data_IF_483332360600
#
_entry.id   IF_483332360600
#
_cell.length_a   1.000
_cell.length_b   1.000
_cell.length_c   1.000
_cell.angle_alpha   90.00
_cell.angle_beta   90.00
_cell.angle_gamma   90.00
#
_symmetry.space_group_name_H-M   'P 1'
#
loop_
_entity.id
_entity.type
_entity.pdbx_description
1 polymer ?
#
# COMPACT_ATOMS: atom_id res chain seq x y z
N UNK A 1 26.95 -18.89 -49.11
CA UNK A 1 26.33 -20.03 -48.72
C UNK A 1 25.11 -19.98 -47.47
N UNK A 2 23.66 -20.20 -48.07
CA UNK A 2 22.57 -19.68 -47.42
C UNK A 2 22.68 -20.97 -46.36
N UNK A 3 22.27 -20.44 -45.31
CA UNK A 3 21.86 -21.31 -43.86
C UNK A 3 20.36 -21.67 -44.08
N UNK A 4 20.00 -22.67 -44.49
CA UNK A 4 18.60 -23.39 -44.31
C UNK A 4 18.11 -23.67 -42.81
N UNK A 5 17.39 -23.25 -42.55
CA UNK A 5 16.69 -23.81 -41.20
C UNK A 5 15.61 -24.58 -41.56
N UNK A 6 15.84 -25.75 -41.04
CA UNK A 6 14.79 -27.12 -41.07
C UNK A 6 13.59 -26.75 -39.90
N UNK A 7 12.25 -27.31 -40.48
CA UNK A 7 11.67 -27.07 -39.92
C UNK A 7 11.30 -27.95 -38.49
N UNK A 8 12.34 -28.55 -38.35
CA UNK A 8 11.91 -30.17 -37.87
C UNK A 8 11.73 -30.05 -36.22
N UNK A 9 11.96 -29.20 -35.21
CA UNK A 9 11.49 -29.07 -33.95
C UNK A 9 10.45 -27.86 -33.64
N UNK A 10 9.19 -27.66 -33.96
CA UNK A 10 8.18 -27.00 -33.48
C UNK A 10 7.37 -27.36 -32.58
N UNK A 11 7.50 -28.00 -31.57
CA UNK A 11 6.31 -28.59 -30.69
C UNK A 11 5.42 -27.13 -30.79
N UNK A 12 4.00 -27.53 -31.33
CA UNK A 12 2.95 -26.81 -30.77
C UNK A 12 2.69 -27.31 -29.50
N UNK A 13 2.38 -26.42 -28.58
CA UNK A 13 1.85 -26.71 -27.22
C UNK A 13 1.10 -25.80 -26.84
N UNK A 14 -0.49 -27.12 -27.30
CA UNK A 14 -2.01 -26.11 -26.92
C UNK A 14 -2.07 -26.05 -25.37
N UNK A 15 -2.54 -24.81 -25.27
CA UNK A 15 -2.84 -24.77 -23.29
C UNK A 15 -4.78 -24.42 -23.59
N UNK A 16 -5.49 -25.02 -22.78
CA UNK A 16 -6.75 -25.16 -22.79
C UNK A 16 -6.71 -23.58 -21.81
N UNK A 17 -7.76 -22.58 -22.28
CA UNK A 17 -7.17 -21.26 -21.24
C UNK A 17 -9.32 -21.10 -20.55
N UNK A 18 -9.57 -21.41 -19.56
CA UNK A 18 -10.36 -20.32 -19.29
C UNK A 18 -10.75 -19.09 -19.49
N UNK A 19 -11.95 -18.60 -20.00
CA UNK A 19 -12.04 -16.80 -20.02
C UNK A 19 -12.75 -16.70 -19.40
N UNK A 20 -12.92 -15.81 -18.24
CA UNK A 20 -14.10 -15.16 -16.99
C UNK A 20 -14.29 -13.80 -17.52
N UNK A 21 -15.53 -13.76 -18.20
CA UNK A 21 -15.94 -12.37 -18.33
C UNK A 21 -17.18 -11.78 -17.20
N UNK A 22 -17.01 -10.23 -17.36
CA UNK A 22 -18.32 -9.54 -16.24
C UNK A 22 -19.26 -9.42 -17.02
N UNK A 23 -20.25 -10.23 -16.29
CA UNK A 23 -22.13 -9.55 -17.09
C UNK A 23 -22.62 -8.63 -16.20
N UNK A 24 -23.42 -7.62 -16.95
CA UNK A 24 -24.61 -6.96 -16.09
C UNK A 24 -25.68 -7.50 -17.34
N UNK A 25 -27.03 -7.75 -16.36
CA UNK A 25 -28.30 -8.25 -16.75
C UNK A 25 -27.81 -9.02 -17.94
N UNK A 26 -27.05 -10.46 -18.42
CA UNK A 26 -26.77 -11.07 -19.07
C UNK A 26 -26.25 -10.85 -20.11
N UNK A 27 -25.65 -9.34 -20.11
CA UNK A 27 -24.23 -8.80 -21.38
C UNK A 27 -23.34 -8.53 -21.02
N UNK A 28 -22.60 -8.87 -21.62
CA UNK A 28 -21.31 -8.45 -21.30
C UNK A 28 -20.79 -7.04 -21.15
N UNK A 29 -19.77 -6.69 -19.84
CA UNK A 29 -19.19 -5.60 -20.10
C UNK A 29 -18.11 -5.17 -20.58
N UNK A 30 -18.56 -4.32 -21.59
CA UNK A 30 -17.96 -3.50 -22.69
C UNK A 30 -16.76 -2.43 -21.56
N UNK A 31 -15.66 -1.74 -22.33
CA UNK A 31 -14.61 -1.06 -21.59
C UNK A 31 -15.14 0.53 -21.20
N UNK A 32 -16.10 0.69 -22.29
CA UNK A 32 -16.93 2.18 -22.42
C UNK A 32 -17.57 1.68 -21.06
N UNK A 33 -18.48 0.46 -20.80
CA UNK A 33 -18.55 0.96 -19.22
C UNK A 33 -18.01 0.30 -17.97
N UNK A 34 -17.19 -0.64 -18.22
CA UNK A 34 -16.21 -0.38 -16.95
C UNK A 34 -15.57 0.66 -16.98
N UNK A 35 -15.16 2.00 -18.09
CA UNK A 35 -14.04 3.19 -17.63
C UNK A 35 -15.48 3.82 -16.34
N UNK A 36 -16.91 3.89 -16.91
CA UNK A 36 -17.87 4.24 -16.22
C UNK A 36 -17.71 4.34 -14.33
N UNK A 37 -17.36 2.96 -13.97
CA UNK A 37 -17.44 1.99 -12.77
C UNK A 37 -16.62 3.13 -11.57
N UNK A 38 -17.35 3.72 -10.67
CA UNK A 38 -16.83 4.46 -9.77
C UNK A 38 -15.48 4.20 -9.01
N UNK A 39 -14.28 5.35 -8.88
CA UNK A 39 -13.14 4.43 -8.24
C UNK A 39 -13.14 4.74 -6.59
N UNK A 40 -13.26 3.70 -6.38
CA UNK A 40 -13.43 3.78 -4.27
C UNK A 40 -11.96 2.55 -3.91
N UNK A 41 -11.37 3.35 -3.11
CA UNK A 41 -10.92 2.37 -2.13
C UNK A 41 -11.86 1.45 -1.77
N UNK A 42 -10.70 -0.25 -1.87
CA UNK A 42 -11.11 -1.34 -1.14
C UNK A 42 -10.74 -1.59 0.28
N UNK A 43 -9.71 -0.74 0.35
CA UNK A 43 -8.92 -0.90 1.96
C UNK A 43 -9.53 0.03 2.65
N UNK A 44 -9.96 -1.11 4.06
CA UNK A 44 -10.29 0.39 5.12
C UNK A 44 -9.12 0.83 6.23
N UNK A 45 -9.60 2.14 5.71
CA UNK A 45 -7.91 2.45 6.19
C UNK A 45 -7.58 2.55 7.52
N UNK A 46 -8.46 2.05 8.75
CA UNK A 46 -8.25 1.76 9.75
C UNK A 46 -7.83 -0.38 10.30
N UNK A 47 -7.60 -0.70 9.49
CA UNK A 47 -7.72 -2.42 9.79
C UNK A 47 -6.73 -2.84 8.37
N UNK A 48 -7.18 -2.08 7.61
CA UNK A 48 -6.69 -2.44 6.18
C UNK A 48 -7.03 -4.15 5.61
N UNK A 49 -8.48 -4.22 6.56
CA UNK A 49 -9.06 -5.35 5.35
C UNK A 49 -9.78 -4.79 4.37
N UNK A 50 -10.22 -5.91 3.48
CA UNK A 50 -11.37 -5.74 2.64
C UNK A 50 -12.68 -5.36 2.84
N UNK A 51 -12.99 -4.40 2.08
CA UNK A 51 -14.81 -4.00 2.16
C UNK A 51 -15.44 -4.78 0.60
N UNK A 52 -17.03 -5.09 0.94
CA UNK A 52 -17.52 -5.21 -0.48
C UNK A 52 -17.03 -6.74 -0.63
N UNK A 53 -18.01 -7.11 -1.87
CA UNK A 53 -17.62 -8.47 -2.85
C UNK A 53 -16.87 -8.32 -3.34
N UNK A 54 -15.67 -9.41 -3.91
CA UNK A 54 -14.72 -9.36 -4.65
C UNK A 54 -15.30 -10.38 -6.32
N UNK A 55 -15.15 -9.15 -7.02
CA UNK A 55 -15.53 -9.93 -8.42
C UNK A 55 -14.03 -10.84 -9.37
N UNK A 56 -13.39 -9.85 -9.74
CA UNK A 56 -11.97 -10.04 -9.85
C UNK A 56 -10.91 -8.94 -10.48
N UNK A 57 -9.92 -9.75 -10.87
CA UNK A 57 -8.92 -8.34 -11.25
C UNK A 57 -8.63 -8.64 -12.99
N UNK A 58 -8.59 -7.10 -13.27
CA UNK A 58 -8.89 -6.60 -14.53
C UNK A 58 -7.53 -6.13 -14.64
N UNK A 59 -7.23 -6.40 -16.43
CA UNK A 59 -5.74 -6.29 -16.44
C UNK A 59 -5.85 -5.27 -17.76
N UNK A 60 -6.63 -3.90 -17.51
CA UNK A 60 -6.63 -2.95 -17.91
C UNK A 60 -6.44 -1.55 -17.34
N UNK A 61 -5.59 -0.90 -17.40
CA UNK A 61 -5.19 0.68 -16.73
C UNK A 61 -5.49 1.90 -17.42
N UNK A 62 -6.68 2.53 -16.19
CA UNK A 62 -7.01 3.66 -17.67
C UNK A 62 -6.33 5.07 -17.37
N UNK A 63 -4.97 5.03 -16.79
CA UNK A 63 -4.25 5.63 -15.97
C UNK A 63 -3.12 5.92 -16.56
N UNK A 64 -2.88 4.56 -16.99
CA UNK A 64 -2.00 4.37 -18.19
C UNK A 64 -0.70 4.25 -17.20
N UNK A 65 -0.71 3.31 -15.88
CA UNK A 65 0.30 3.17 -14.95
C UNK A 65 1.32 2.05 -15.73
N UNK A 66 2.68 2.04 -15.96
CA UNK A 66 3.58 1.37 -16.64
C UNK A 66 3.62 0.02 -16.24
N UNK A 67 3.49 -0.14 -14.86
CA UNK A 67 4.29 -1.18 -14.27
C UNK A 67 2.84 -2.34 -13.69
N UNK A 68 2.56 -2.98 -14.05
CA UNK A 68 1.54 -4.11 -13.86
C UNK A 68 1.57 -4.95 -12.33
N UNK A 69 3.46 -5.16 -12.59
CA UNK A 69 3.90 -5.93 -10.99
C UNK A 69 3.49 -4.73 -9.59
N UNK A 70 3.32 -3.59 -10.40
CA UNK A 70 3.36 -2.67 -8.40
C UNK A 70 2.00 -2.07 -8.04
N UNK A 71 0.95 -2.69 -8.85
CA UNK A 71 -0.67 -2.78 -8.40
C UNK A 71 -1.40 -3.71 -9.11
N UNK A 72 -2.90 -4.17 -8.41
CA UNK A 72 -3.96 -4.43 -8.74
C UNK A 72 -5.34 -3.79 -8.96
N UNK A 73 -5.72 -3.92 -10.47
CA UNK A 73 -6.77 -3.21 -10.54
C UNK A 73 -8.30 -4.52 -10.28
N UNK A 74 -9.25 -4.37 -9.68
CA UNK A 74 -9.86 -5.10 -8.83
C UNK A 74 -11.58 -4.59 -9.52
N UNK A 75 -12.26 -5.44 -9.96
CA UNK A 75 -13.65 -5.03 -9.70
C UNK A 75 -14.25 -5.30 -8.44
N UNK A 76 -15.12 -4.91 -7.92
CA UNK A 76 -15.66 -5.29 -7.18
C UNK A 76 -17.16 -4.59 -6.64
N UNK A 77 -17.79 -4.80 -5.75
CA UNK A 77 -19.23 -4.48 -5.47
C UNK A 77 -19.35 -4.02 -3.71
N UNK A 78 -20.05 -2.40 -3.40
CA UNK A 78 -20.36 -2.24 -2.43
C UNK A 78 -22.05 -1.54 -2.72
N UNK A 79 -22.91 -2.26 -1.27
CA UNK A 79 -24.15 -1.68 -1.22
C UNK A 79 -24.82 -1.74 -2.61
N UNK A 80 -24.62 -2.91 -3.53
CA UNK A 80 -25.56 -3.48 -5.18
C UNK A 80 -24.56 -2.42 -5.77
N UNK A 81 -23.69 -1.82 -5.98
CA UNK A 81 -23.13 -0.81 -6.97
C UNK A 81 -21.89 -1.35 -7.21
N UNK A 82 -21.43 -1.69 -8.57
CA UNK A 82 -19.77 -2.19 -9.46
C UNK A 82 -19.52 -0.99 -8.77
N UNK A 83 -18.10 -1.24 -8.28
CA UNK A 83 -16.95 -0.39 -8.21
C UNK A 83 -15.61 -0.76 -8.77
N UNK A 84 -14.80 0.20 -9.36
CA UNK A 84 -13.29 -0.20 -9.33
C UNK A 84 -12.34 -0.07 -8.15
N UNK A 85 -11.31 -0.06 -7.91
CA UNK A 85 -10.52 -0.09 -7.35
C UNK A 85 -8.70 -0.50 -8.10
N UNK A 86 -8.07 0.56 -7.37
CA UNK A 86 -5.85 -0.07 -7.58
C UNK A 86 -6.02 -0.05 -5.98
N UNK A 87 -4.87 -0.92 -6.47
CA UNK A 87 -4.26 -1.66 -4.50
C UNK A 87 -3.10 -1.74 -4.99
N UNK A 88 -1.80 -1.11 -4.28
CA UNK A 88 -0.79 -1.09 -4.23
C UNK A 88 0.09 -2.34 -4.11
N UNK A 89 1.13 -2.81 -4.04
CA UNK A 89 1.73 -3.97 -3.50
C UNK A 89 2.89 -3.39 -2.35
N UNK A 90 2.71 -3.93 -0.95
CA UNK A 90 2.68 -3.74 0.19
C UNK A 90 4.11 -2.83 0.19
N UNK A 91 5.07 -2.58 -0.56
CA UNK A 91 6.62 -2.21 -0.75
C UNK A 91 6.24 -1.15 -1.51
N UNK A 92 5.30 -0.74 -2.62
CA UNK A 92 4.61 0.39 -3.05
C UNK A 92 3.80 0.87 -2.75
N UNK A 93 3.36 0.82 -1.43
CA UNK A 93 2.59 1.16 -0.41
C UNK A 93 1.91 2.74 -0.34
N UNK A 94 1.56 3.63 -0.26
CA UNK A 94 0.94 4.59 0.40
C UNK A 94 0.19 4.51 1.34
N UNK A 95 0.26 3.73 1.96
CA UNK A 95 -0.65 3.49 3.14
C UNK A 95 -1.09 4.29 4.01
N UNK A 96 -1.69 5.28 4.22
CA UNK A 96 -1.75 6.21 5.15
C UNK A 96 -2.98 6.00 6.68
N UNK A 97 -2.16 5.87 7.75
CA UNK A 97 -2.78 5.20 8.76
C UNK A 97 -2.94 6.27 9.75
N UNK A 98 -3.36 6.62 10.40
CA UNK A 98 -3.94 7.32 11.85
C UNK A 98 -2.36 7.24 12.66
N UNK A 99 -2.27 5.81 13.17
CA UNK A 99 -0.78 5.58 14.28
C UNK A 99 0.66 5.75 13.34
N UNK A 100 0.05 5.70 11.52
CA UNK A 100 2.01 6.53 10.83
C UNK A 100 2.71 7.04 11.59
N UNK A 101 1.77 8.09 11.71
CA UNK A 101 2.96 9.75 12.32
C UNK A 101 3.02 8.94 13.75
N UNK A 102 2.26 9.09 14.45
CA UNK A 102 2.51 7.99 16.19
C UNK A 102 3.96 7.28 16.26
N UNK A 103 4.13 6.50 15.22
CA UNK A 103 4.99 5.19 15.16
C UNK A 103 6.18 6.46 14.75
N UNK A 104 6.59 6.98 13.53
CA UNK A 104 7.39 7.60 13.27
C UNK A 104 8.00 8.80 14.48
N UNK A 105 7.25 9.39 15.47
CA UNK A 105 7.31 10.15 16.13
C UNK A 105 7.97 9.24 17.41
N UNK A 106 7.64 7.98 18.15
CA UNK A 106 8.32 7.44 18.97
C UNK A 106 9.60 6.72 18.90
N UNK A 107 9.76 6.37 17.01
CA UNK A 107 10.90 6.39 16.36
C UNK A 107 12.03 7.44 16.52
N UNK A 108 11.67 8.55 16.47
CA UNK A 108 12.18 10.08 17.05
C UNK A 108 12.78 9.92 18.16
N UNK A 109 11.75 9.95 19.05
CA UNK A 109 11.99 10.08 20.36
C UNK A 109 12.83 8.85 21.00
N UNK A 110 12.53 8.00 20.82
CA UNK A 110 13.73 6.74 20.88
C UNK A 110 14.86 6.67 20.94
N UNK A 111 15.56 7.82 19.67
CA UNK A 111 16.58 8.06 18.80
C UNK A 111 17.26 6.78 17.97
N UNK A 112 16.23 6.46 17.58
CA UNK A 112 16.52 4.63 17.04
C UNK A 112 17.34 5.18 15.54
N UNK A 113 17.15 6.23 14.63
CA UNK A 113 17.68 6.61 13.69
C UNK A 113 18.83 6.59 13.31
N UNK A 114 19.86 6.72 14.78
CA UNK A 114 20.86 6.66 14.62
C UNK A 114 21.61 5.44 14.77
N UNK A 115 20.97 3.89 14.86
CA UNK A 115 21.70 2.61 15.75
C UNK A 115 21.83 2.29 13.99
N UNK A 116 22.78 2.00 13.46
CA UNK A 116 23.34 1.41 12.43
C UNK A 116 22.78 -0.60 12.62
N UNK A 117 22.07 -1.01 13.63
CA UNK A 117 22.36 -2.22 13.38
C UNK A 117 20.97 -3.19 14.64
N UNK A 118 19.68 -3.28 13.78
CA UNK A 118 19.28 -4.20 14.37
C UNK A 118 18.27 -4.25 13.18
N UNK A 119 17.60 -5.49 12.89
CA UNK A 119 17.41 -6.01 11.56
C UNK A 119 15.74 -6.18 12.14
N UNK A 120 15.02 -5.36 13.05
CA UNK A 120 14.19 -5.27 13.60
C UNK A 120 12.91 -3.81 13.67
N UNK A 121 13.62 -2.92 13.15
CA UNK A 121 13.24 -1.37 12.51
C UNK A 121 12.70 -0.77 11.59
N UNK A 122 12.30 -0.16 11.60
CA UNK A 122 12.05 0.20 10.27
C UNK A 122 13.03 0.68 8.97
N UNK A 123 12.94 -0.46 7.57
CA UNK A 123 13.85 -1.15 6.97
C UNK A 123 14.62 1.08 6.34
N UNK A 124 13.83 1.82 6.08
CA UNK A 124 14.10 2.91 5.97
C UNK A 124 13.12 4.48 6.70
N UNK A 125 13.48 5.05 7.46
CA UNK A 125 12.39 6.45 8.34
C UNK A 125 12.46 7.22 7.36
N UNK A 126 11.87 7.90 6.87
CA UNK A 126 12.07 9.16 5.90
C UNK A 126 10.89 10.10 6.31
N UNK A 127 11.56 11.42 6.43
CA UNK A 127 11.06 12.44 7.59
C UNK A 127 11.35 13.94 6.67
N UNK A 128 10.26 14.57 6.14
CA UNK A 128 10.85 15.64 5.59
C UNK A 128 9.52 17.06 5.28
N UNK A 129 10.07 18.24 5.38
CA UNK A 129 8.83 19.29 5.91
C UNK A 129 7.99 19.10 4.87
N UNK A 130 6.96 19.44 5.26
CA UNK A 130 5.55 19.55 4.04
C UNK A 130 5.76 21.03 3.76
N UNK A 131 5.46 21.45 1.95
CA UNK A 131 5.09 22.46 1.44
C UNK A 131 4.18 23.41 1.88
N UNK A 132 2.81 22.50 1.81
CA UNK A 132 1.86 22.82 2.13
C UNK A 132 1.30 22.96 3.84
N UNK A 133 2.04 22.64 5.09
CA UNK A 133 1.59 23.11 6.69
C UNK A 133 3.09 23.57 6.89
N UNK A 134 3.39 24.70 7.29
CA UNK A 134 4.13 25.00 8.04
C UNK A 134 4.91 24.63 10.04
N UNK A 135 3.78 23.35 10.35
CA UNK A 135 3.50 22.84 10.93
C UNK A 135 3.86 21.39 11.48
N UNK A 136 3.72 20.24 9.89
CA UNK A 136 3.68 19.58 9.60
C UNK A 136 4.41 18.95 8.87
N UNK A 137 5.23 17.84 9.25
CA UNK A 137 6.46 17.38 8.20
C UNK A 137 5.81 15.95 8.31
N UNK A 138 6.18 15.08 6.57
CA UNK A 138 5.42 13.85 6.28
C UNK A 138 6.63 12.87 6.43
N UNK A 139 6.27 11.64 6.83
CA UNK A 139 7.12 10.58 7.28
C UNK A 139 6.50 9.40 6.06
N UNK A 140 7.48 8.91 5.86
CA UNK A 140 7.56 7.64 4.96
C UNK A 140 8.29 6.23 5.92
N UNK A 141 8.04 5.00 5.84
CA UNK A 141 8.73 3.90 6.46
C UNK A 141 8.28 2.58 5.87
N UNK A 142 9.02 1.60 5.75
CA UNK A 142 8.83 0.45 5.80
C UNK A 142 8.82 -0.25 7.29
N UNK A 143 7.14 -0.83 7.72
CA UNK A 143 7.21 -1.64 8.61
C UNK A 143 6.75 -3.10 7.91
N UNK A 144 7.38 -4.02 8.26
CA UNK A 144 7.03 -5.58 7.92
C UNK A 144 6.37 -6.14 6.45
N UNK A 145 7.23 -5.17 5.51
CA UNK A 145 6.97 -5.39 4.12
C UNK A 145 6.19 -4.30 3.38
N UNK A 146 5.11 -3.51 4.55
CA UNK A 146 4.43 -2.26 3.48
C UNK A 146 4.87 -0.85 4.11
N UNK A 147 4.79 0.20 2.90
CA UNK A 147 4.95 1.26 3.28
C UNK A 147 3.84 1.86 3.69
N UNK A 148 4.06 2.95 5.30
CA UNK A 148 3.24 3.71 5.59
C UNK A 148 3.66 4.85 5.60
N UNK A 149 2.54 5.72 5.39
CA UNK A 149 2.69 7.17 5.00
C UNK A 149 1.82 7.84 6.66
N UNK A 150 2.41 9.03 6.72
CA UNK A 150 1.95 9.81 8.07
C UNK A 150 2.83 11.36 8.18
N UNK A 151 1.66 11.95 8.64
CA UNK A 151 2.09 13.47 9.47
C UNK A 151 3.15 13.47 10.56
N UNK A 152 4.01 13.93 10.89
CA UNK A 152 4.42 14.34 12.01
C UNK A 152 4.92 15.25 12.35
N UNK A 153 4.46 15.75 13.73
CA UNK A 153 4.80 17.04 13.97
C UNK A 153 6.31 17.74 14.20
N UNK A 154 6.27 19.23 13.88
CA UNK A 154 7.32 20.21 13.55
C UNK A 154 8.32 19.55 14.79
N UNK A 155 8.16 19.79 16.05
CA UNK A 155 9.34 19.36 16.92
C UNK A 155 10.13 17.84 16.77
N UNK A 156 9.55 16.95 16.37
CA UNK A 156 10.27 15.57 15.92
C UNK A 156 10.75 15.99 14.38
N UNK A 157 10.05 16.71 13.66
CA UNK A 157 11.18 17.40 12.25
C UNK A 157 12.29 17.75 12.32
N UNK A 158 12.12 18.44 14.06
CA UNK A 158 13.32 19.50 13.82
C UNK A 158 14.12 18.55 14.60
N UNK A 159 13.80 17.29 15.56
CA UNK A 159 14.61 16.40 16.39
C UNK A 159 15.38 15.14 15.45
N UNK A 160 14.92 15.38 14.53
CA UNK A 160 14.93 14.66 13.20
C UNK A 160 16.01 14.76 12.26
N UNK A 161 16.39 15.83 11.83
CA UNK A 161 17.01 16.95 10.92
C UNK A 161 18.11 17.53 12.02
N UNK A 162 18.09 17.87 13.00
CA UNK A 162 18.92 18.61 13.93
C UNK A 162 19.47 17.67 15.05
N UNK A 163 20.71 17.73 15.37
CA UNK A 163 21.47 16.91 16.47
C UNK A 163 20.50 17.05 17.81
N UNK A 164 20.22 15.58 18.29
CA UNK A 164 19.19 15.18 19.12
C UNK A 164 19.36 16.35 20.66
N UNK A 165 20.58 16.57 20.56
CA UNK A 165 20.84 17.64 21.88
C UNK A 165 20.04 18.68 21.90
N UNK A 166 19.27 19.11 21.17
CA UNK A 166 18.02 20.41 21.56
C UNK A 166 16.66 20.21 22.60
N UNK A 167 16.27 19.07 22.02
CA UNK A 167 14.68 18.03 22.62
C UNK A 167 15.68 17.07 23.55
N UNK A 168 15.56 16.94 24.66
CA UNK A 168 15.78 15.39 25.31
C UNK A 168 14.65 14.10 24.80
N UNK A 169 15.67 12.93 24.48
CA UNK A 169 14.49 11.94 24.36
C UNK A 169 12.86 11.89 25.18
N UNK A 170 13.85 12.16 26.61
CA UNK A 170 12.38 11.63 27.29
C UNK A 170 11.14 13.14 27.36
N UNK A 171 11.46 13.99 26.82
CA UNK A 171 10.22 15.23 26.21
C UNK A 171 9.43 15.00 25.58
N UNK A 172 10.10 14.13 24.17
CA UNK A 172 9.85 13.68 23.09
C UNK A 172 8.64 12.37 23.68
N UNK A 173 9.02 11.41 24.19
CA UNK A 173 8.34 10.59 24.77
C UNK A 173 7.36 10.89 25.83
N UNK A 174 7.45 12.14 26.58
CA UNK A 174 6.26 12.76 27.11
C UNK A 174 5.37 13.24 26.13
N UNK A 175 5.43 13.44 24.59
CA UNK A 175 4.69 13.95 23.90
C UNK A 175 3.98 12.84 22.93
N UNK A 176 4.52 11.74 22.87
CA UNK A 176 4.29 10.71 22.26
C UNK A 176 3.11 9.90 23.26
N UNK A 177 3.51 9.66 24.57
CA UNK A 177 3.27 9.09 25.52
C UNK A 177 1.21 9.61 26.27
N UNK A 178 1.74 10.80 26.06
CA UNK A 178 0.19 12.05 25.59
C UNK A 178 -0.92 11.58 24.92
N UNK A 179 -0.60 10.89 24.09
CA UNK A 179 -1.11 10.21 22.40
C UNK A 179 -1.47 9.21 22.88
N UNK A 180 -0.39 8.68 23.25
CA UNK A 180 -0.49 6.81 22.83
C UNK A 180 -0.82 6.19 24.42
N UNK A 181 -0.77 6.73 25.52
CA UNK A 181 -1.27 5.96 26.58
C UNK A 181 0.36 6.01 27.38
N UNK A 182 0.21 6.37 28.41
CA UNK A 182 1.90 6.25 29.42
C UNK A 182 2.94 5.61 29.22
N UNK A 183 2.37 3.95 28.83
CA UNK A 183 3.20 2.76 28.91
C UNK A 183 3.50 2.62 27.32
N UNK A 184 3.17 3.52 26.36
CA UNK A 184 3.42 3.36 25.33
C UNK A 184 4.96 3.37 25.02
N UNK A 185 5.50 2.31 24.40
CA UNK A 185 6.65 1.97 23.30
C UNK A 185 6.61 1.88 22.16
N UNK A 186 7.85 2.01 21.42
CA UNK A 186 7.95 1.45 20.18
C UNK A 186 6.95 0.34 19.48
N UNK A 187 7.43 -0.68 19.89
CA UNK A 187 7.06 -2.03 19.80
C UNK A 187 5.21 -2.00 19.80
N UNK A 188 4.60 -1.03 21.04
CA UNK A 188 3.41 -1.49 21.61
C UNK A 188 2.40 -0.60 20.11
N UNK A 189 3.24 0.55 19.80
CA UNK A 189 2.59 1.67 18.65
C UNK A 189 2.62 0.91 17.49
N UNK A 190 3.68 -0.14 16.73
CA UNK A 190 3.92 -1.02 15.69
C UNK A 190 3.43 -1.83 15.60
N UNK A 191 2.84 -2.32 16.75
CA UNK A 191 1.59 -3.56 16.70
C UNK A 191 0.12 -3.10 16.32
N UNK A 192 -0.29 -1.67 16.07
CA UNK A 192 -1.12 -1.00 16.01
C UNK A 192 -1.08 -0.82 14.53
N UNK A 193 0.00 -0.35 13.64
CA UNK A 193 -0.40 -0.88 12.32
C UNK A 193 -0.81 -1.77 11.75
N UNK A 194 -1.81 -1.82 10.56
CA UNK A 194 -2.25 -3.12 9.85
C UNK A 194 -1.34 -3.68 9.41
N UNK A 195 -0.46 -4.26 9.13
CA UNK A 195 0.66 -4.40 8.04
C UNK A 195 0.78 -6.14 7.44
N UNK A 196 0.14 -6.79 8.47
CA UNK A 196 -0.15 -8.23 8.29
C UNK A 196 -1.52 -8.58 7.81
N UNK A 197 -2.77 -7.60 7.63
CA UNK A 197 -4.14 -7.70 7.40
C UNK A 197 -3.77 -6.89 6.25
N UNK A 198 -2.93 -6.08 5.57
CA UNK A 198 -2.70 -5.56 4.43
C UNK A 198 -2.05 -6.70 3.20
N UNK A 199 -1.03 -7.27 4.05
CA UNK A 199 -0.84 -8.34 3.18
C UNK A 199 -1.32 -9.32 2.60
N UNK A 200 -2.45 -9.98 3.98
CA UNK A 200 -3.61 -10.58 3.41
C UNK A 200 -4.43 -10.14 2.16
N UNK A 201 -4.81 -9.01 2.45
CA UNK A 201 -5.78 -8.32 1.70
C UNK A 201 -5.15 -7.82 0.28
N UNK A 202 -3.80 -7.89 0.45
CA UNK A 202 -3.03 -8.03 -1.07
C UNK A 202 -3.24 -9.07 -1.66
N UNK A 203 -2.96 -10.13 -0.92
CA UNK A 203 -2.56 -11.55 -1.77
C UNK A 203 -3.71 -11.79 -1.97
N UNK A 204 -5.02 -11.71 -1.36
CA UNK A 204 -6.54 -11.98 -1.44
C UNK A 204 -6.71 -11.54 -3.21
N UNK A 205 -6.74 -9.92 -2.98
CA UNK A 205 -6.64 -9.52 -4.39
C UNK A 205 -6.04 -10.13 -5.70
N UNK A 206 -4.70 -10.34 -5.54
CA UNK A 206 -4.30 -10.67 -6.50
C UNK A 206 -3.95 -12.16 -7.28
N UNK A 207 -4.66 -12.99 -6.17
CA UNK A 207 -5.05 -14.45 -6.15
C UNK A 207 -6.94 -14.46 -6.76
N UNK A 208 -7.44 -13.26 -7.71
CA UNK A 208 -8.42 -13.29 -7.52
C UNK A 208 -8.36 -13.50 -9.23
N UNK A 209 -9.64 -14.13 -9.83
CA UNK A 209 -9.33 -14.35 -10.98
C UNK A 209 -9.40 -13.41 -12.10
N UNK A 210 -9.03 -13.88 -13.08
CA UNK A 210 -8.78 -12.52 -14.35
C UNK A 210 -10.14 -12.26 -14.94
N UNK A 211 -10.63 -11.24 -14.76
CA UNK A 211 -11.96 -10.72 -15.71
C UNK A 211 -11.65 -10.19 -16.92
N UNK A 212 -11.80 -10.63 -18.31
CA UNK A 212 -11.94 -10.05 -19.15
C UNK A 212 -12.83 -9.08 -20.08
N UNK A 213 -12.64 -7.86 -20.55
CA UNK A 213 -13.18 -6.66 -20.59
C UNK A 213 -13.62 -7.10 -22.04
N UNK A 214 -14.80 -6.74 -22.79
CA UNK A 214 -15.00 -6.60 -23.99
C UNK A 214 -14.61 -5.83 -24.40
N UNK A 215 -13.97 -5.39 -26.02
CA UNK A 215 -13.56 -4.46 -26.41
C UNK A 215 -14.04 -4.03 -27.66
#
# INVERSE_FOLDING_TARGET
>A
MTKQLTVHNATITTAAVEVKTLTISGKQVTLAVFRQLQEETILNPVNATLTGELWGRVNYHPDKCADAATHVHVVWQKDGELRRAHVRAPEEAAHKHLHAGLYAEAVIADGLIRSHLAARRPDRLQVAGSPASQDLGFTRFIHRGVQFHGPVRKEFLAAYGDHPDRLGGEELWGRVRHVAGPDATVESIAERLPALAYHQSWRQLAELPQLFIAV
#
